data_IF_655366242137
#
_entry.id   IF_655366242137
#
_cell.length_a   1.000
_cell.length_b   1.000
_cell.length_c   1.000
_cell.angle_alpha   90.00
_cell.angle_beta   90.00
_cell.angle_gamma   90.00
#
_symmetry.space_group_name_H-M   'P 1'
#
loop_
_entity.id
_entity.type
_entity.pdbx_description
1 polymer ?
#
# COMPACT_ATOMS: atom_id res chain seq x y z
N UNK A 1 19.68 -16.50 -65.32
CA UNK A 1 20.99 -17.24 -64.45
C UNK A 1 20.24 -17.02 -63.03
N UNK A 2 20.04 -18.15 -62.16
CA UNK A 2 19.69 -18.60 -61.05
C UNK A 2 19.58 -17.36 -60.07
N UNK A 3 19.02 -16.68 -59.82
CA UNK A 3 19.12 -16.11 -58.06
C UNK A 3 19.30 -16.82 -57.14
N UNK A 4 20.56 -17.66 -56.86
CA UNK A 4 20.98 -18.02 -55.93
C UNK A 4 20.49 -17.43 -54.07
N UNK A 5 19.71 -17.63 -53.48
CA UNK A 5 19.01 -17.19 -52.28
C UNK A 5 20.43 -16.93 -51.64
N UNK A 6 21.16 -16.05 -51.31
CA UNK A 6 22.20 -16.22 -50.70
C UNK A 6 21.77 -16.01 -49.37
N UNK A 7 21.80 -17.51 -48.62
CA UNK A 7 21.15 -17.75 -47.04
C UNK A 7 22.43 -16.94 -45.93
N UNK A 8 21.83 -15.48 -45.98
CA UNK A 8 23.10 -14.67 -44.83
C UNK A 8 22.76 -15.36 -43.63
N UNK A 9 24.17 -15.36 -43.67
CA UNK A 9 25.11 -16.11 -42.42
C UNK A 9 24.51 -15.73 -40.76
N UNK A 10 23.97 -15.69 -40.38
CA UNK A 10 23.95 -14.84 -38.98
C UNK A 10 25.38 -14.74 -38.54
N UNK A 11 25.16 -13.07 -38.17
CA UNK A 11 26.55 -12.56 -37.32
C UNK A 11 26.97 -13.45 -36.26
N UNK A 12 28.18 -13.33 -35.34
CA UNK A 12 28.20 -13.98 -34.21
C UNK A 12 28.00 -13.33 -33.41
N UNK A 13 28.07 -11.94 -33.69
CA UNK A 13 27.45 -10.77 -32.18
C UNK A 13 26.41 -11.25 -31.77
N UNK A 14 25.04 -11.72 -32.72
CA UNK A 14 23.98 -11.55 -33.04
C UNK A 14 23.61 -12.72 -32.30
N UNK A 15 24.57 -13.96 -32.29
CA UNK A 15 24.06 -15.35 -31.91
C UNK A 15 24.60 -15.57 -29.78
N UNK A 16 25.82 -14.27 -29.80
CA UNK A 16 25.83 -14.05 -28.80
C UNK A 16 24.83 -13.35 -27.73
N UNK A 17 24.52 -12.20 -28.31
CA UNK A 17 23.19 -11.60 -27.67
C UNK A 17 22.34 -12.29 -27.52
N UNK A 18 21.42 -12.99 -28.74
CA UNK A 18 20.59 -14.15 -28.18
C UNK A 18 20.56 -14.78 -27.21
N UNK A 19 21.83 -15.48 -27.18
CA UNK A 19 22.37 -16.64 -25.78
C UNK A 19 21.90 -15.22 -24.58
N UNK A 20 22.98 -14.45 -24.67
CA UNK A 20 22.47 -13.52 -23.37
C UNK A 20 20.90 -13.35 -22.79
N UNK A 21 20.31 -12.63 -23.86
CA UNK A 21 18.39 -12.39 -24.07
C UNK A 21 18.29 -13.52 -23.24
N UNK A 22 18.76 -15.22 -23.90
CA UNK A 22 17.73 -16.21 -23.52
C UNK A 22 18.32 -16.66 -21.91
N UNK A 23 19.52 -16.57 -21.10
CA UNK A 23 19.87 -16.14 -19.85
C UNK A 23 19.01 -15.61 -19.49
N UNK A 24 18.88 -14.23 -20.16
CA UNK A 24 18.15 -13.34 -18.75
C UNK A 24 16.64 -13.55 -18.63
N UNK A 25 16.21 -14.04 -19.56
CA UNK A 25 14.66 -14.30 -19.53
C UNK A 25 14.66 -15.35 -18.98
N UNK A 26 15.70 -16.46 -18.75
CA UNK A 26 15.61 -17.52 -17.12
C UNK A 26 15.59 -16.49 -16.20
N UNK A 27 16.69 -16.15 -16.09
CA UNK A 27 16.92 -15.58 -14.86
C UNK A 27 15.56 -14.79 -14.05
N UNK A 28 14.75 -13.63 -15.16
CA UNK A 28 13.63 -12.55 -14.75
C UNK A 28 12.49 -13.74 -14.47
N UNK A 29 12.00 -15.19 -15.52
CA UNK A 29 11.57 -16.21 -15.11
C UNK A 29 11.43 -17.06 -13.57
N UNK A 30 12.58 -17.31 -13.13
CA UNK A 30 13.02 -17.38 -11.75
C UNK A 30 12.50 -16.67 -10.72
N UNK A 31 13.01 -15.33 -10.80
CA UNK A 31 12.70 -14.14 -10.11
C UNK A 31 11.03 -14.15 -9.60
N UNK A 32 10.61 -13.79 -11.09
CA UNK A 32 9.12 -14.00 -11.35
C UNK A 32 8.52 -15.29 -10.21
N UNK A 33 8.43 -16.08 -10.24
CA UNK A 33 8.13 -17.57 -10.20
C UNK A 33 7.96 -16.86 -8.33
N UNK A 34 9.45 -16.55 -7.84
CA UNK A 34 10.08 -16.50 -6.40
C UNK A 34 9.19 -15.06 -5.81
N UNK A 35 9.00 -14.09 -7.02
CA UNK A 35 8.11 -13.30 -6.54
C UNK A 35 6.92 -13.58 -6.32
N UNK A 36 6.02 -14.49 -7.34
CA UNK A 36 4.55 -15.07 -7.25
C UNK A 36 4.45 -15.68 -6.35
N UNK A 37 5.50 -16.74 -5.36
CA UNK A 37 5.25 -17.49 -4.32
C UNK A 37 5.00 -16.20 -3.10
N UNK A 38 6.47 -15.48 -2.91
CA UNK A 38 6.27 -14.63 -1.89
C UNK A 38 5.14 -13.59 -1.79
N UNK A 39 4.06 -12.97 -2.80
CA UNK A 39 3.12 -12.57 -2.89
C UNK A 39 1.83 -13.15 -2.40
N UNK A 40 2.01 -14.77 -2.69
CA UNK A 40 0.81 -15.49 -2.21
C UNK A 40 0.98 -15.59 -0.85
N UNK A 41 2.28 -15.74 -0.26
CA UNK A 41 2.25 -15.56 1.40
C UNK A 41 1.89 -14.47 1.72
N UNK A 42 2.28 -13.41 1.19
CA UNK A 42 1.99 -12.13 2.01
C UNK A 42 0.39 -11.93 1.77
N UNK A 43 -0.20 -12.27 0.71
CA UNK A 43 -1.38 -12.20 1.09
C UNK A 43 -2.25 -12.74 1.69
N UNK A 44 -1.68 -14.24 2.33
CA UNK A 44 -2.07 -15.38 3.20
C UNK A 44 -2.26 -14.78 4.47
N UNK A 45 -1.02 -13.80 4.85
CA UNK A 45 -0.32 -13.18 5.97
C UNK A 45 -1.89 -11.76 5.94
N UNK A 46 -1.56 -11.11 4.99
CA UNK A 46 -2.57 -10.07 5.05
C UNK A 46 -3.96 -10.07 5.11
N UNK A 47 -4.42 -11.20 4.76
CA UNK A 47 -5.85 -11.60 5.39
C UNK A 47 -6.06 -12.18 6.61
N UNK A 48 -5.27 -12.72 7.29
CA UNK A 48 -4.74 -13.20 8.49
C UNK A 48 -5.00 -11.46 9.57
N UNK A 49 -3.94 -11.10 9.12
CA UNK A 49 -4.09 -9.47 9.68
C UNK A 49 -5.68 -8.72 9.45
N UNK A 50 -6.02 -8.78 8.69
CA UNK A 50 -7.48 -7.97 8.39
C UNK A 50 -8.64 -8.56 9.86
N UNK A 51 -8.39 -10.31 9.24
CA UNK A 51 -9.01 -10.67 10.13
C UNK A 51 -8.85 -10.35 12.14
N UNK A 52 -7.74 -10.44 12.26
CA UNK A 52 -7.22 -10.17 13.44
C UNK A 52 -7.66 -8.96 14.09
N UNK A 53 -7.32 -7.36 13.15
CA UNK A 53 -7.88 -6.09 13.38
C UNK A 53 -9.14 -5.66 13.42
N UNK A 54 -9.93 -6.76 12.84
CA UNK A 54 -11.78 -6.70 13.28
C UNK A 54 -11.63 -7.30 14.36
N UNK A 55 -11.45 -8.49 14.77
CA UNK A 55 -11.74 -8.68 16.20
C UNK A 55 -11.29 -7.96 17.22
N UNK A 56 -9.97 -7.56 16.94
CA UNK A 56 -9.47 -6.61 18.08
C UNK A 56 -10.53 -4.95 18.29
N UNK A 57 -10.48 -4.61 17.17
CA UNK A 57 -11.81 -3.44 17.39
C UNK A 57 -13.28 -3.66 17.65
N UNK A 58 -13.64 -4.74 17.34
CA UNK A 58 -15.01 -5.26 17.90
C UNK A 58 -14.48 -5.80 19.44
N UNK A 59 -13.51 -6.52 19.68
CA UNK A 59 -13.26 -6.73 21.18
C UNK A 59 -13.04 -5.17 22.01
N UNK A 60 -12.82 -4.45 21.54
CA UNK A 60 -12.25 -2.82 22.15
C UNK A 60 -13.81 -2.51 22.30
N UNK A 61 -14.74 -2.23 21.21
CA UNK A 61 -16.06 -1.82 21.86
C UNK A 61 -16.60 -2.26 22.28
N UNK A 62 -17.12 -3.33 22.30
CA UNK A 62 -17.31 -4.22 23.53
C UNK A 62 -17.21 -3.98 25.06
N UNK A 63 -15.87 -3.99 25.05
CA UNK A 63 -15.53 -3.83 26.23
C UNK A 63 -15.23 -2.13 27.02
N UNK A 64 -15.48 -1.08 25.94
CA UNK A 64 -15.99 0.12 26.07
C UNK A 64 -17.43 0.30 26.66
N UNK A 65 -18.19 -0.84 26.28
CA UNK A 65 -19.70 -0.57 26.54
C UNK A 65 -20.07 -1.16 27.88
N UNK A 66 -18.90 -2.25 28.24
CA UNK A 66 -18.97 -3.14 29.15
C UNK A 66 -18.85 -1.75 30.42
N UNK A 67 -17.79 -1.69 29.90
CA UNK A 67 -17.02 -0.29 30.96
C UNK A 67 -17.85 0.94 31.57
N UNK A 68 -19.08 0.96 30.33
CA UNK A 68 -20.42 2.27 30.51
C UNK A 68 -21.23 2.12 31.60
N UNK A 69 -21.31 0.54 31.22
CA UNK A 69 -22.61 -0.27 31.64
C UNK A 69 -22.45 -0.17 33.45
N UNK A 70 -21.13 -1.27 33.57
CA UNK A 70 -20.41 -1.12 34.95
C UNK A 70 -20.35 0.48 36.09
N UNK A 71 -19.92 1.22 35.05
CA UNK A 71 -20.09 2.61 35.75
C UNK A 71 -21.35 3.09 36.04
N UNK A 72 -22.53 2.81 34.94
CA UNK A 72 -24.05 3.25 35.73
C UNK A 72 -24.45 2.53 36.28
N UNK A 73 -23.86 1.30 36.62
CA UNK A 73 -24.43 0.18 37.88
C UNK A 73 -24.03 0.81 39.48
N UNK A 74 -22.56 0.80 39.03
CA UNK A 74 -22.08 1.86 40.01
C UNK A 74 -22.32 3.24 40.85
N UNK A 75 -23.32 3.45 39.93
CA UNK A 75 -23.86 5.03 40.11
C UNK A 75 -23.00 6.11 39.83
N UNK A 76 -21.88 5.67 38.77
CA UNK A 76 -20.73 6.86 38.82
C UNK A 76 -20.58 6.60 36.95
N UNK A 77 -19.58 7.74 36.15
CA UNK A 77 -19.69 8.17 34.76
C UNK A 77 -18.12 6.96 34.42
N UNK A 78 -18.53 6.72 33.29
CA UNK A 78 -17.14 6.54 32.73
C UNK A 78 -16.96 7.64 31.57
N UNK A 79 -15.14 7.80 31.53
CA UNK A 79 -14.86 9.08 31.00
C UNK A 79 -14.29 8.38 29.84
N UNK A 80 -14.60 8.63 28.43
CA UNK A 80 -14.21 8.02 27.38
C UNK A 80 -12.44 8.67 27.15
N UNK A 81 -11.72 7.86 26.38
CA UNK A 81 -10.51 8.73 26.25
C UNK A 81 -10.66 9.61 25.02
N UNK A 82 -9.20 10.52 24.94
CA UNK A 82 -9.45 12.03 24.07
C UNK A 82 -9.25 10.79 22.82
N UNK A 83 -9.96 11.77 22.04
CA UNK A 83 -9.22 11.20 20.22
C UNK A 83 -7.78 11.37 19.68
N UNK A 84 -6.91 10.79 19.35
CA UNK A 84 -5.40 11.13 18.98
C UNK A 84 -5.17 11.83 17.77
N UNK A 85 -6.22 11.71 16.81
CA UNK A 85 -6.04 11.29 15.65
C UNK A 85 -7.30 12.42 14.70
N UNK A 86 -7.31 13.32 13.87
CA UNK A 86 -7.60 13.98 13.18
C UNK A 86 -7.58 14.19 11.80
N UNK A 87 -8.39 13.84 10.86
CA UNK A 87 -8.68 14.29 9.64
C UNK A 87 -8.55 15.43 8.96
N UNK A 88 -8.18 15.98 8.38
CA UNK A 88 -8.57 17.34 7.97
C UNK A 88 -8.73 17.91 6.77
N UNK A 89 -9.84 18.16 6.24
CA UNK A 89 -9.99 18.53 4.64
C UNK A 89 -10.29 20.11 4.34
N UNK A 90 -9.54 20.86 3.49
CA UNK A 90 -9.73 21.93 3.43
C UNK A 90 -10.66 22.73 2.30
N UNK A 91 -11.68 23.24 3.12
CA UNK A 91 -13.75 23.64 2.72
C UNK A 91 -12.72 24.65 1.70
N UNK A 92 -12.02 25.85 2.34
CA UNK A 92 -12.40 27.12 1.25
C UNK A 92 -10.86 27.25 0.86
N UNK A 93 -10.76 28.07 -0.53
CA UNK A 93 -9.74 28.03 -1.28
C UNK A 93 -8.62 29.11 -1.06
N UNK A 94 -7.90 29.61 -1.43
CA UNK A 94 -7.04 30.60 -1.17
C UNK A 94 -7.13 31.76 -1.47
N UNK A 95 -8.26 32.14 -1.70
CA UNK A 95 -8.77 33.61 -2.03
C UNK A 95 -9.36 34.30 -0.57
N UNK A 96 -8.72 35.33 -0.41
CA UNK A 96 -8.75 36.60 0.89
C UNK A 96 -8.44 35.52 1.96
N UNK A 97 -7.10 35.08 1.94
CA UNK A 97 -6.90 34.69 3.12
C UNK A 97 -5.45 35.18 3.59
N UNK A 98 -5.18 35.41 5.14
CA UNK A 98 -3.96 35.91 5.34
C UNK A 98 -2.61 34.67 4.52
N UNK A 99 -1.40 35.54 5.15
CA UNK A 99 -0.13 34.27 4.41
C UNK A 99 0.20 33.29 5.38
N UNK A 100 0.01 33.75 6.81
CA UNK A 100 0.69 32.87 8.14
C UNK A 100 -0.62 31.52 7.97
N UNK A 101 -2.15 31.99 7.76
CA UNK A 101 -3.01 30.65 7.65
C UNK A 101 -2.58 29.54 6.37
N UNK A 102 -2.26 30.56 5.32
CA UNK A 102 -2.05 30.02 4.20
C UNK A 102 -0.64 29.12 4.25
N UNK A 103 0.61 29.60 4.87
CA UNK A 103 1.64 28.71 5.44
C UNK A 103 1.42 27.88 6.30
N UNK A 104 0.66 27.84 7.16
CA UNK A 104 -0.19 26.66 8.16
C UNK A 104 -0.38 25.15 7.10
N UNK A 105 -1.39 26.02 6.18
CA UNK A 105 -2.32 24.88 5.31
C UNK A 105 -1.26 24.39 4.34
N UNK A 106 -0.39 25.04 3.71
CA UNK A 106 1.11 24.12 3.08
C UNK A 106 1.72 23.07 3.94
N UNK A 107 1.68 23.63 5.03
CA UNK A 107 2.55 22.75 6.32
C UNK A 107 1.56 20.99 6.19
N UNK A 108 0.59 21.29 6.23
CA UNK A 108 -0.60 20.07 6.44
C UNK A 108 -0.46 19.77 5.39
N UNK A 109 -0.13 19.78 4.10
CA UNK A 109 -0.02 19.46 2.54
C UNK A 109 -1.60 19.66 1.83
N UNK A 110 -2.41 20.59 2.33
CA UNK A 110 -3.74 21.16 2.17
C UNK A 110 -3.46 22.24 0.92
N UNK A 111 -3.05 21.80 -0.23
CA UNK A 111 -2.63 22.39 -1.51
C UNK A 111 -3.79 23.05 -2.09
N UNK A 112 -4.55 21.84 -2.35
CA UNK A 112 -5.54 21.98 -3.27
C UNK A 112 -6.41 23.19 -3.56
#
# INVERSE_FOLDING_TARGET
>A
MAKEEVKSVVPESVLKKQKRNEEWALVKKQELESAKKKRSETRKLILSRAKQYAKEYDEQQKELIRLKREAKLKGGFYVDPEAKLLFIIRIRGINAMDPKSRKILQLLRLRQ
#
